data_IF_698063618185
#
_entry.id   IF_698063618185
#
_cell.length_a   1.000
_cell.length_b   1.000
_cell.length_c   1.000
_cell.angle_alpha   90.00
_cell.angle_beta   90.00
_cell.angle_gamma   90.00
#
_symmetry.space_group_name_H-M   'P 1'
#
loop_
_entity.id
_entity.type
_entity.pdbx_description
1 polymer ?
#
# COMPACT_ATOMS: atom_id res chain seq x y z
N UNK A 1 7.09 29.42 -18.33
CA UNK A 1 6.33 27.84 -17.65
C UNK A 1 7.08 26.98 -17.60
N UNK A 2 7.06 27.20 -15.51
CA UNK A 2 7.61 25.96 -15.04
C UNK A 2 6.93 24.50 -15.00
N UNK A 3 7.84 23.43 -15.40
CA UNK A 3 7.58 22.02 -15.47
C UNK A 3 6.94 21.90 -14.21
N UNK A 4 5.81 21.83 -13.62
CA UNK A 4 5.21 21.11 -12.90
C UNK A 4 5.72 19.57 -12.74
N UNK A 5 6.39 19.38 -11.79
CA UNK A 5 7.01 18.05 -11.88
C UNK A 5 5.70 17.64 -11.00
N UNK A 6 4.64 16.76 -11.85
CA UNK A 6 3.99 15.95 -11.73
C UNK A 6 4.35 15.26 -10.45
N UNK A 7 3.53 15.44 -9.42
CA UNK A 7 3.69 14.88 -8.07
C UNK A 7 3.43 13.25 -8.12
N UNK A 8 3.95 12.60 -7.70
CA UNK A 8 3.24 10.85 -8.12
C UNK A 8 2.10 11.04 -7.17
N UNK A 9 1.03 10.31 -7.82
CA UNK A 9 -0.05 10.21 -7.86
C UNK A 9 -0.46 9.31 -5.93
N UNK A 10 -1.17 10.46 -5.27
CA UNK A 10 -1.11 10.40 -3.68
C UNK A 10 -2.30 8.88 -3.60
N UNK A 11 -2.08 7.35 -3.24
CA UNK A 11 -2.49 6.58 -3.26
C UNK A 11 -3.74 6.54 -3.35
N UNK A 12 -4.65 5.26 -3.80
CA UNK A 12 -5.98 5.02 -3.51
C UNK A 12 -5.50 3.95 -2.30
N UNK A 13 -6.51 3.57 -1.70
CA UNK A 13 -6.78 2.31 -0.24
C UNK A 13 -5.53 1.64 -0.94
N UNK A 14 -4.56 1.27 -0.11
CA UNK A 14 -3.07 0.76 -0.52
C UNK A 14 -3.77 -1.15 -0.70
N UNK A 15 -4.52 -1.03 -0.28
CA UNK A 15 -5.05 -2.84 -0.23
C UNK A 15 -5.25 -3.19 -1.93
N UNK A 16 -6.03 -2.26 -3.07
CA UNK A 16 -6.09 -2.07 -4.36
C UNK A 16 -4.57 -2.17 -5.33
N UNK A 17 -3.58 -1.73 -4.77
CA UNK A 17 -2.61 -1.55 -5.13
C UNK A 17 -1.98 -3.32 -6.12
N UNK A 18 -1.72 -2.83 -7.28
CA UNK A 18 -0.92 -3.99 -8.11
C UNK A 18 0.67 -3.77 -7.68
N UNK A 19 1.57 -4.95 -8.44
CA UNK A 19 2.48 -4.72 -7.84
C UNK A 19 3.49 -3.50 -8.80
N UNK A 20 2.68 -3.02 -9.63
CA UNK A 20 3.11 -1.63 -10.39
C UNK A 20 2.77 -0.68 -9.75
N UNK A 21 1.92 -0.57 -8.77
CA UNK A 21 1.79 0.60 -7.95
C UNK A 21 2.53 0.41 -6.85
N UNK A 22 2.75 -0.54 -6.36
CA UNK A 22 3.92 -0.93 -5.14
C UNK A 22 5.26 -0.78 -5.35
N UNK A 23 5.40 -1.30 -6.61
CA UNK A 23 7.12 -0.55 -7.31
C UNK A 23 7.20 1.26 -7.36
N UNK A 24 6.20 1.86 -7.96
CA UNK A 24 6.31 3.65 -7.94
C UNK A 24 6.25 3.70 -6.18
N UNK A 25 5.25 3.45 -5.62
CA UNK A 25 5.76 3.60 -3.74
C UNK A 25 6.89 3.12 -3.69
N UNK A 26 7.26 2.11 -3.96
CA UNK A 26 9.06 1.59 -3.17
C UNK A 26 9.85 2.95 -4.32
N UNK A 27 10.28 3.29 -5.37
CA UNK A 27 10.65 4.53 -5.66
C UNK A 27 10.48 5.69 -5.10
N UNK A 28 9.16 6.34 -4.26
CA UNK A 28 8.99 7.71 -3.70
C UNK A 28 9.69 7.82 -2.56
N UNK A 29 9.36 6.46 -1.77
CA UNK A 29 9.86 5.98 -0.15
C UNK A 29 11.70 5.69 -0.47
N UNK A 30 12.48 6.29 -1.45
CA UNK A 30 13.95 5.22 -1.63
C UNK A 30 14.13 3.85 -1.13
N UNK A 31 12.97 3.24 -1.59
CA UNK A 31 13.38 1.76 -1.66
C UNK A 31 13.24 1.16 -3.18
N UNK A 32 13.57 2.18 -4.05
CA UNK A 32 13.32 1.61 -5.92
C UNK A 32 14.07 0.54 -6.40
N UNK A 33 15.74 -0.08 -5.06
CA UNK A 33 15.93 -1.00 -5.61
C UNK A 33 15.27 -2.48 -5.76
N UNK A 34 14.10 -2.72 -4.70
CA UNK A 34 13.80 -3.88 -4.63
C UNK A 34 12.30 -3.77 -5.62
N UNK A 35 12.16 -2.54 -6.54
CA UNK A 35 10.63 -2.89 -7.55
C UNK A 35 10.87 -3.97 -8.08
N UNK A 36 11.88 -4.43 -8.92
CA UNK A 36 11.69 -5.65 -9.90
C UNK A 36 11.53 -7.37 -8.96
N UNK A 37 12.52 -6.88 -7.35
CA UNK A 37 12.04 -8.26 -6.59
C UNK A 37 10.96 -8.43 -6.01
N UNK A 38 10.21 -7.21 -6.55
CA UNK A 38 9.20 -7.07 -5.35
C UNK A 38 7.87 -7.66 -6.34
N UNK A 39 8.09 -7.30 -7.62
CA UNK A 39 7.15 -7.45 -8.59
C UNK A 39 7.30 -9.00 -9.12
N UNK A 40 8.43 -9.47 -8.83
CA UNK A 40 8.79 -10.61 -8.96
C UNK A 40 8.00 -12.21 -8.42
N UNK A 41 8.00 -11.44 -6.71
CA UNK A 41 7.88 -11.87 -5.73
C UNK A 41 5.91 -11.69 -5.37
N UNK A 42 5.64 -11.03 -6.43
CA UNK A 42 3.67 -10.69 -6.24
C UNK A 42 3.31 -10.17 -5.24
N UNK A 43 4.20 -9.16 -4.78
CA UNK A 43 3.86 -8.21 -4.11
C UNK A 43 2.83 -7.27 -4.34
N UNK A 44 1.90 -7.21 -4.10
CA UNK A 44 0.76 -6.28 -4.26
C UNK A 44 0.40 -5.82 -2.86
N UNK A 45 -0.84 -5.01 -2.95
CA UNK A 45 -1.49 -3.74 -1.36
C UNK A 45 -2.07 -4.97 -0.50
N UNK A 46 -2.69 -6.03 -0.88
CA UNK A 46 -3.29 -6.75 -0.25
C UNK A 46 -1.69 -7.46 0.91
N UNK A 47 -1.13 -8.13 0.23
CA UNK A 47 0.21 -8.94 0.73
C UNK A 47 1.08 -7.71 2.01
N UNK A 48 1.41 -6.44 1.13
CA UNK A 48 1.94 -5.14 2.17
C UNK A 48 0.79 -5.34 3.12
N UNK A 49 -0.22 -5.26 2.79
CA UNK A 49 -1.30 -5.07 4.51
C UNK A 49 -1.17 -6.25 5.37
N UNK A 50 -1.11 -7.65 4.93
CA UNK A 50 -0.61 -9.00 6.02
C UNK A 50 1.08 -8.52 6.49
N UNK A 51 1.82 -7.74 6.23
CA UNK A 51 2.86 -7.36 6.55
C UNK A 51 2.52 -7.66 8.06
N UNK A 52 1.65 -6.29 8.68
CA UNK A 52 1.91 -5.76 9.87
C UNK A 52 1.55 -7.28 10.97
N UNK A 53 0.95 -8.22 10.25
CA UNK A 53 0.51 -9.32 11.22
C UNK A 53 1.80 -10.29 11.01
N UNK A 54 2.53 -10.31 10.11
CA UNK A 54 3.88 -11.01 10.18
C UNK A 54 4.51 -11.63 11.52
N UNK A 55 4.49 -13.01 11.81
CA UNK A 55 5.39 -13.14 12.62
C UNK A 55 6.72 -13.16 12.38
N UNK A 56 8.04 -13.17 13.50
CA UNK A 56 9.64 -12.63 13.14
C UNK A 56 9.83 -14.12 12.44
N UNK A 57 9.30 -15.46 11.89
CA UNK A 57 9.52 -16.38 11.10
C UNK A 57 9.26 -16.06 9.78
N UNK A 58 8.12 -15.35 9.70
CA UNK A 58 6.93 -14.50 8.36
C UNK A 58 8.22 -13.24 7.56
N UNK A 59 8.76 -12.38 8.96
CA UNK A 59 9.53 -11.30 8.68
C UNK A 59 11.09 -11.44 8.51
N UNK A 60 11.19 -12.49 8.49
CA UNK A 60 12.75 -13.63 8.38
C UNK A 60 12.75 -14.11 6.85
N UNK A 61 11.84 -14.60 6.58
CA UNK A 61 11.41 -14.96 5.14
C UNK A 61 11.00 -14.43 4.27
N UNK A 62 10.50 -13.05 4.45
CA UNK A 62 10.29 -12.43 3.66
C UNK A 62 11.38 -11.06 3.04
N UNK A 63 11.91 -10.82 4.18
CA UNK A 63 13.47 -10.32 3.98
C UNK A 63 14.94 -11.42 3.58
N UNK A 64 14.40 -12.17 3.39
CA UNK A 64 15.16 -13.62 2.75
C UNK A 64 14.93 -13.09 1.25
N UNK A 65 13.62 -13.71 0.98
CA UNK A 65 13.01 -13.67 -0.64
C UNK A 65 12.94 -12.92 -1.07
N UNK A 66 13.41 -11.40 -0.70
CA UNK A 66 13.32 -10.38 -1.04
C UNK A 66 14.71 -9.82 -0.97
N UNK A 67 15.85 -10.26 -0.42
CA UNK A 67 17.50 -9.82 -0.34
C UNK A 67 17.18 -8.51 -0.02
N UNK A 68 16.39 -7.97 1.40
CA UNK A 68 16.18 -7.02 1.57
C UNK A 68 16.92 -6.85 2.99
N UNK A 69 17.52 -5.69 3.04
CA UNK A 69 18.26 -5.06 4.42
C UNK A 69 17.30 -4.84 5.47
N UNK A 70 17.45 -5.49 6.71
CA UNK A 70 16.80 -4.93 8.03
C UNK A 70 16.85 -3.29 7.91
N UNK A 71 17.61 -2.53 8.25
CA UNK A 71 17.25 -1.73 7.95
C UNK A 71 15.99 -0.96 6.84
N UNK A 72 16.33 -1.41 5.90
CA UNK A 72 15.18 -0.96 4.65
C UNK A 72 14.11 -1.58 4.65
N UNK A 73 13.64 -2.74 5.59
CA UNK A 73 12.51 -3.40 5.93
C UNK A 73 11.53 -2.56 7.17
N UNK A 74 12.29 -1.72 7.89
CA UNK A 74 12.14 -1.14 9.15
C UNK A 74 11.42 -0.11 8.54
N UNK A 75 12.29 0.70 7.55
CA UNK A 75 11.84 1.86 6.84
C UNK A 75 10.27 1.36 5.85
N UNK A 76 10.36 0.18 5.74
CA UNK A 76 8.94 -0.36 4.46
C UNK A 76 8.22 -0.34 5.69
N UNK A 77 8.11 -0.72 6.86
CA UNK A 77 7.34 -0.92 7.73
C UNK A 77 6.78 0.43 8.71
N UNK A 78 7.81 1.36 8.82
CA UNK A 78 7.01 2.61 8.80
C UNK A 78 6.05 3.39 8.01
N UNK A 79 6.67 3.16 6.73
CA UNK A 79 5.53 3.99 5.86
C UNK A 79 4.70 2.92 5.48
N UNK A 80 4.47 1.71 5.76
CA UNK A 80 3.54 1.08 5.84
C UNK A 80 2.58 1.50 6.82
N UNK A 81 2.88 2.24 8.26
CA UNK A 81 2.03 2.45 9.43
C UNK A 81 1.28 3.83 9.03
N UNK A 82 2.38 4.92 8.47
CA UNK A 82 1.96 6.04 7.55
C UNK A 82 0.57 5.98 6.96
N UNK A 83 0.77 5.11 6.20
CA UNK A 83 -0.54 4.84 4.88
C UNK A 83 -1.69 4.23 6.09
N UNK A 84 -1.57 3.09 6.64
CA UNK A 84 -2.09 2.56 7.50
C UNK A 84 -3.31 3.97 8.37
N UNK A 85 -2.20 4.58 9.21
CA UNK A 85 -2.89 5.48 9.98
C UNK A 85 -3.68 6.89 9.09
N UNK A 86 -3.05 7.10 7.94
CA UNK A 86 -3.83 8.00 6.98
C UNK A 86 -5.39 7.73 6.64
N UNK A 87 -5.81 6.16 6.51
CA UNK A 87 -6.64 5.42 6.00
C UNK A 87 -7.47 5.60 7.09
N UNK A 88 -7.28 5.29 8.54
CA UNK A 88 -8.30 5.24 9.47
C UNK A 88 -8.62 6.61 9.79
N UNK A 89 -7.80 7.81 9.39
CA UNK A 89 -7.99 9.12 10.24
C UNK A 89 -9.14 9.76 9.21
N UNK A 90 -9.10 9.37 7.74
CA UNK A 90 -10.34 9.61 6.77
C UNK A 90 -9.63 10.65 5.67
N UNK A 91 -8.44 10.58 6.15
CA UNK A 91 -7.40 11.85 5.77
C UNK A 91 -6.71 11.23 4.14
N UNK A 92 -7.06 9.76 3.86
CA UNK A 92 -6.68 9.41 2.38
C UNK A 92 -7.71 10.44 1.21
N UNK A 93 -7.28 10.89 0.41
CA UNK A 93 -7.96 11.04 -0.79
C UNK A 93 -7.72 10.02 -1.64
N UNK A 94 -9.48 9.55 -1.99
CA UNK A 94 -9.74 9.04 -2.24
C UNK A 94 -9.30 8.99 -4.14
N UNK A 95 -8.90 8.39 -4.85
CA UNK A 95 -8.48 8.06 -6.29
C UNK A 95 -9.47 7.85 -7.34
N UNK A 96 -9.55 8.39 -8.24
CA UNK A 96 -10.25 7.10 -9.23
C UNK A 96 -9.14 6.38 -10.24
N UNK A 97 -8.95 5.12 -9.98
CA UNK A 97 -7.38 4.51 -11.10
C UNK A 97 -7.66 5.25 -12.47
N UNK A 98 -6.54 5.37 -12.68
CA UNK A 98 -6.40 6.45 -14.48
C UNK A 98 -7.31 5.24 -15.40
N UNK A 99 -6.67 4.61 -15.28
CA UNK A 99 -7.19 3.52 -16.62
C UNK A 99 -8.90 3.11 -15.61
N UNK A 100 -9.27 3.25 -14.64
CA UNK A 100 -10.94 3.21 -14.45
C UNK A 100 -11.63 3.84 -15.84
N UNK A 101 -12.70 2.65 -16.32
CA UNK A 101 -13.53 3.54 -17.35
C UNK A 101 -14.92 3.90 -16.35
N UNK A 102 -14.96 4.89 -16.73
CA UNK A 102 -16.04 6.62 -15.79
C UNK A 102 -17.20 5.54 -15.03
N UNK A 103 -17.92 4.77 -15.73
CA UNK A 103 -18.96 4.05 -15.62
C UNK A 103 -18.39 3.01 -14.65
N UNK A 104 -17.64 2.66 -13.82
CA UNK A 104 -16.73 1.47 -13.38
C UNK A 104 -16.29 2.30 -11.82
N UNK A 105 -16.41 3.65 -11.97
CA UNK A 105 -16.02 4.30 -10.72
C UNK A 105 -16.72 4.41 -9.93
N UNK A 106 -17.84 3.89 -9.55
CA UNK A 106 -19.25 3.35 -8.34
C UNK A 106 -18.90 2.32 -7.74
N UNK A 107 -18.60 0.74 -8.79
CA UNK A 107 -17.90 0.33 -7.93
C UNK A 107 -17.02 0.14 -7.07
N UNK A 108 -15.95 0.71 -7.84
CA UNK A 108 -14.52 0.71 -6.50
C UNK A 108 -14.51 1.91 -5.66
N UNK A 109 -15.54 2.94 -5.60
CA UNK A 109 -15.83 3.42 -4.45
C UNK A 109 -16.77 2.85 -3.67
N UNK A 110 -17.77 2.17 -3.81
CA UNK A 110 -18.32 1.15 -2.94
C UNK A 110 -18.18 -0.03 -2.36
N UNK A 111 -16.69 -0.72 -3.17
CA UNK A 111 -16.46 -2.05 -2.58
C UNK A 111 -15.06 -1.27 -1.32
N UNK A 112 -14.21 -0.15 -1.79
CA UNK A 112 -14.04 1.24 -0.51
C UNK A 112 -14.35 1.40 0.63
N UNK A 113 -15.60 1.84 0.49
CA UNK A 113 -16.57 2.35 1.38
C UNK A 113 -17.20 0.86 2.24
N UNK A 114 -16.96 -0.04 1.91
CA UNK A 114 -17.25 -1.04 2.33
C UNK A 114 -16.47 -2.11 3.28
N UNK A 115 -15.28 -1.89 2.58
CA UNK A 115 -13.55 -2.09 3.30
C UNK A 115 -13.40 -1.16 4.72
N UNK A 116 -13.65 0.19 4.03
CA UNK A 116 -13.80 0.84 5.54
C UNK A 116 -14.43 0.84 6.37
N UNK A 117 -15.75 0.67 6.59
CA UNK A 117 -16.51 0.10 7.12
C UNK A 117 -16.17 -1.53 7.78
N UNK A 118 -15.64 -1.90 7.22
CA UNK A 118 -15.40 -3.64 7.53
C UNK A 118 -14.01 -3.16 8.55
N UNK A 119 -12.96 -2.71 8.48
CA UNK A 119 -11.56 -2.25 9.47
C UNK A 119 -12.10 -1.35 10.43
N UNK A 120 -13.03 -0.44 10.25
CA UNK A 120 -13.31 0.29 11.42
C UNK A 120 -14.48 -0.70 12.24
N UNK A 121 -14.73 -1.47 12.04
CA UNK A 121 -15.45 -2.57 12.44
C UNK A 121 -14.80 -3.55 13.62
N UNK A 122 -13.79 -3.83 12.55
CA UNK A 122 -12.62 -4.92 13.30
C UNK A 122 -11.41 -4.44 14.34
N UNK A 123 -11.86 -3.01 14.34
CA UNK A 123 -10.92 -1.95 15.36
C UNK A 123 -12.16 -1.91 16.74
N UNK A 124 -13.25 -2.50 16.77
CA UNK A 124 -14.23 -1.98 18.12
C UNK A 124 -14.45 -3.02 18.51
N UNK A 125 -13.84 -4.46 18.78
CA UNK A 125 -13.29 -5.25 19.79
C UNK A 125 -12.01 -4.74 20.61
N UNK A 126 -11.96 -4.77 21.64
CA UNK A 126 -12.84 -5.24 22.67
C UNK A 126 -13.11 -4.04 23.71
N UNK A 127 -13.93 -4.35 24.72
CA UNK A 127 -13.99 -3.30 26.18
C UNK A 127 -12.75 -3.32 26.90
#
# INVERSE_FOLDING_TARGET
MTKDKEKPPEPLDFFIWTAVDVGLWLEEINLGGYCQIFKENGINGEYLEGISMFTTEQILRFIRKCHMKWGDFITLCKELRRIKVACLKGEQKVRRPWWAPSCLSIVFVKSEKRNRQSRVVSLKLEP
#
